data_IF_113791475254
#
_entry.id   IF_113791475254
#
_cell.length_a   1.000
_cell.length_b   1.000
_cell.length_c   1.000
_cell.angle_alpha   90.00
_cell.angle_beta   90.00
_cell.angle_gamma   90.00
#
_symmetry.space_group_name_H-M   'P 1'
#
loop_
_entity.id
_entity.type
_entity.pdbx_description
1 polymer ?
#
# COMPACT_ATOMS: atom_id res chain seq x y z
N UNK A 1 0.16 1.85 -4.70
CA UNK A 1 -0.30 2.99 -6.25
C UNK A 1 -1.66 3.48 -5.67
N UNK A 2 -1.62 4.70 -6.20
CA UNK A 2 -3.00 5.18 -6.27
C UNK A 2 -3.86 5.31 -7.35
N UNK A 3 -5.60 5.30 -6.71
CA UNK A 3 -6.75 5.12 -7.75
C UNK A 3 -6.79 5.93 -7.79
N UNK A 4 -7.06 6.82 -9.32
CA UNK A 4 -7.30 8.21 -9.83
C UNK A 4 -8.87 7.88 -10.96
N UNK A 5 -9.89 8.26 -10.45
CA UNK A 5 -11.20 8.13 -11.05
C UNK A 5 -11.33 8.25 -12.53
N UNK A 6 -10.35 9.66 -13.06
CA UNK A 6 -10.46 9.76 -14.51
C UNK A 6 -9.07 10.02 -14.90
N UNK A 7 -8.78 9.31 -15.85
CA UNK A 7 -7.34 9.30 -16.78
C UNK A 7 -7.70 9.31 -18.46
N UNK A 8 -6.87 10.55 -18.35
CA UNK A 8 -6.53 10.52 -19.80
C UNK A 8 -5.52 9.47 -20.27
N UNK A 9 -5.23 9.84 -21.53
CA UNK A 9 -4.31 8.75 -22.64
C UNK A 9 -3.23 8.44 -21.89
N UNK A 10 -2.15 10.00 -21.70
CA UNK A 10 -0.65 10.10 -20.90
C UNK A 10 -0.94 10.04 -19.56
N UNK A 11 -2.05 9.74 -19.25
CA UNK A 11 -2.23 9.68 -17.07
C UNK A 11 -2.12 7.73 -17.43
N UNK A 12 -3.14 7.45 -18.15
CA UNK A 12 -3.19 5.63 -17.78
C UNK A 12 -1.47 5.10 -18.49
N UNK A 13 -0.85 5.72 -19.31
CA UNK A 13 0.58 4.80 -20.04
C UNK A 13 1.37 5.87 -18.36
N UNK A 14 1.87 6.83 -17.88
CA UNK A 14 2.53 7.11 -16.34
C UNK A 14 1.93 6.35 -15.49
N UNK A 15 0.42 5.94 -15.24
CA UNK A 15 0.54 4.80 -13.97
C UNK A 15 0.77 3.72 -14.39
N UNK A 16 0.77 2.92 -15.11
CA UNK A 16 1.19 1.68 -15.24
C UNK A 16 2.45 1.63 -15.37
N UNK A 17 3.30 2.21 -15.77
CA UNK A 17 4.69 1.99 -16.04
C UNK A 17 5.60 2.61 -14.76
N UNK A 18 4.66 3.67 -13.75
CA UNK A 18 5.16 3.63 -12.75
C UNK A 18 4.63 2.51 -11.46
N UNK A 19 3.85 2.20 -11.62
CA UNK A 19 3.53 0.50 -11.18
C UNK A 19 3.85 -0.34 -11.45
N UNK A 20 4.11 -0.94 -12.74
CA UNK A 20 5.41 -1.86 -13.00
C UNK A 20 6.97 -1.76 -12.66
N UNK A 21 7.57 -0.29 -12.58
CA UNK A 21 8.72 0.00 -12.08
C UNK A 21 9.18 -0.55 -10.82
N UNK A 22 7.79 0.19 -10.08
CA UNK A 22 7.78 -0.16 -8.38
C UNK A 22 6.25 -1.54 -7.47
N UNK A 23 6.76 -2.16 -8.26
CA UNK A 23 5.30 -3.45 -7.49
C UNK A 23 6.38 -3.28 -6.13
N UNK A 24 5.27 -3.66 -4.79
CA UNK A 24 5.10 -3.36 -4.05
C UNK A 24 4.29 -4.84 -3.20
N UNK A 25 4.80 -5.99 -2.74
CA UNK A 25 3.95 -7.11 -1.79
C UNK A 25 3.29 -6.28 -0.78
N UNK A 26 2.19 -7.38 -0.59
CA UNK A 26 1.34 -6.76 0.54
C UNK A 26 2.22 -6.58 1.96
N UNK A 27 3.62 -6.80 2.22
CA UNK A 27 4.32 -6.98 3.34
C UNK A 27 5.08 -5.48 2.99
N UNK A 28 5.37 -5.37 2.03
CA UNK A 28 6.55 -3.98 1.84
C UNK A 28 4.79 -2.84 2.48
N UNK A 29 4.41 -3.14 1.69
CA UNK A 29 3.27 -1.95 2.21
C UNK A 29 2.59 -1.71 3.83
N UNK A 30 2.69 -2.39 4.64
CA UNK A 30 2.43 -2.85 5.68
C UNK A 30 3.83 -2.51 6.57
N UNK A 31 5.17 -2.59 5.87
CA UNK A 31 6.18 -2.26 6.74
C UNK A 31 6.52 -0.47 6.33
N UNK A 32 6.34 -0.27 5.35
CA UNK A 32 6.90 1.21 4.70
C UNK A 32 5.68 2.48 5.59
N UNK A 33 4.55 2.03 6.14
CA UNK A 33 3.82 3.02 6.47
C UNK A 33 4.03 2.93 8.05
N UNK A 34 3.62 1.58 8.64
CA UNK A 34 4.67 2.08 10.41
C UNK A 34 5.97 3.12 10.28
N UNK A 35 7.02 2.62 9.46
CA UNK A 35 7.66 3.41 9.56
C UNK A 35 8.13 4.48 9.75
N UNK A 36 6.81 4.78 8.80
CA UNK A 36 6.98 6.27 8.84
C UNK A 36 5.99 7.36 9.96
N UNK A 37 5.28 6.66 10.79
CA UNK A 37 4.38 6.76 11.38
C UNK A 37 5.01 6.20 12.53
N UNK A 38 6.06 5.83 13.02
CA UNK A 38 7.23 5.79 14.04
C UNK A 38 7.84 7.17 13.96
N UNK A 39 8.12 7.56 13.05
CA UNK A 39 8.70 8.95 13.16
C UNK A 39 8.07 10.20 13.45
N UNK A 40 6.84 9.85 13.59
CA UNK A 40 5.51 11.30 14.32
C UNK A 40 5.69 10.52 15.41
N UNK A 41 5.91 11.50 16.34
CA UNK A 41 5.82 11.61 17.99
C UNK A 41 4.38 11.92 17.99
N UNK A 42 3.87 12.36 17.80
CA UNK A 42 2.14 12.21 18.60
C UNK A 42 1.03 11.21 18.07
N UNK A 43 1.92 10.35 17.27
CA UNK A 43 1.42 9.10 17.55
C UNK A 43 1.53 7.88 18.13
N UNK A 44 1.42 7.64 19.37
CA UNK A 44 1.08 7.22 19.90
C UNK A 44 0.83 5.81 19.65
N UNK A 45 -0.10 5.77 18.85
CA UNK A 45 -0.97 4.32 18.77
C UNK A 45 -1.87 4.28 17.75
N UNK A 46 -1.17 2.94 16.85
CA UNK A 46 -1.55 2.88 15.51
C UNK A 46 -1.90 1.68 15.26
N UNK A 47 -2.65 1.07 14.05
CA UNK A 47 -2.83 -0.57 13.48
C UNK A 47 -2.92 -0.15 12.10
N UNK A 48 -1.88 -0.88 10.87
CA UNK A 48 -1.92 -0.51 9.64
C UNK A 48 -2.17 -2.08 9.46
N UNK A 49 -3.38 -2.01 8.34
CA UNK A 49 -4.38 -3.31 7.97
C UNK A 49 -3.94 -2.95 6.09
N UNK A 50 -3.47 -4.36 5.16
CA UNK A 50 -3.42 -3.94 3.74
C UNK A 50 -4.18 -5.57 3.82
N UNK A 51 -4.89 -5.13 2.49
CA UNK A 51 -5.88 -6.83 1.64
C UNK A 51 -5.22 -6.46 0.16
N UNK A 52 -4.88 -7.25 -0.10
CA UNK A 52 -4.72 -7.47 -1.47
C UNK A 52 -5.54 -8.49 -2.29
N UNK A 53 -7.14 -8.22 -2.96
CA UNK A 53 -6.93 -9.21 -3.65
C UNK A 53 -6.42 -9.41 -4.79
N UNK A 54 -5.86 -10.94 -4.97
CA UNK A 54 -5.12 -11.69 -5.96
C UNK A 54 -6.03 -11.53 -7.09
N UNK A 55 -5.20 -11.14 -8.44
CA UNK A 55 -5.11 -11.39 -9.47
C UNK A 55 -5.32 -12.70 -10.44
N UNK A 56 -4.18 -13.61 -9.75
CA UNK A 56 -4.07 -14.63 -9.96
C UNK A 56 -4.57 -16.33 -9.29
N UNK A 57 -5.24 -15.36 -7.97
CA UNK A 57 -5.81 -16.71 -6.51
C UNK A 57 -7.18 -16.29 -6.01
N UNK A 58 -8.01 -16.97 -5.95
CA UNK A 58 -9.56 -16.61 -5.36
C UNK A 58 -9.15 -17.04 -3.79
N UNK A 59 -8.58 -16.01 -3.15
CA UNK A 59 -7.91 -15.49 -1.94
C UNK A 59 -7.17 -13.90 -1.64
N UNK A 60 -7.68 -13.38 -0.99
CA UNK A 60 -6.64 -12.27 -0.42
C UNK A 60 -5.79 -12.39 0.18
N UNK A 61 -5.06 -11.77 -0.10
CA UNK A 61 -3.79 -11.61 0.84
C UNK A 61 -4.07 -10.63 1.86
N UNK A 62 -4.01 -10.76 3.35
CA UNK A 62 -3.70 -10.18 4.24
C UNK A 62 -2.69 -9.91 5.07
N UNK A 63 -2.27 -8.81 5.38
CA UNK A 63 -1.10 -8.76 7.06
C UNK A 63 -1.65 -7.11 7.45
N UNK A 64 -1.77 -7.39 8.82
CA UNK A 64 -1.44 -6.06 9.64
C UNK A 64 -0.46 -5.94 10.66
N UNK A 65 -0.09 -4.88 11.12
CA UNK A 65 1.02 -4.33 12.27
C UNK A 65 0.30 -3.56 12.87
N UNK A 66 0.23 -3.74 14.41
CA UNK A 66 -0.25 -3.12 15.46
C UNK A 66 0.86 -2.68 16.24
N UNK A 67 0.77 -1.28 16.69
CA UNK A 67 1.91 -0.75 18.05
C UNK A 67 0.91 0.04 18.99
N UNK A 68 0.94 -0.48 20.21
CA UNK A 68 -0.08 -0.27 21.44
C UNK A 68 1.32 0.65 21.96
N UNK A 69 1.81 1.39 21.80
CA UNK A 69 3.05 1.93 23.06
C UNK A 69 3.04 2.95 22.94
#
# INVERSE_FOLDING_TARGET
MRIIWHLKRPDEKYVTERAYENPKFVEDLVRDIPARLNDDHDICRFSVAAENFESIHNHSAYAVITKDQ
#
